data_IF_819211512314
#
_entry.id   IF_819211512314
#
_cell.length_a   1.000
_cell.length_b   1.000
_cell.length_c   1.000
_cell.angle_alpha   90.00
_cell.angle_beta   90.00
_cell.angle_gamma   90.00
#
_symmetry.space_group_name_H-M   'P 1'
#
loop_
_entity.id
_entity.type
_entity.pdbx_description
1 polymer ?
#
# COMPACT_ATOMS: atom_id res chain seq x y z
N UNK A 1 63.46 -42.60 12.87
CA UNK A 1 62.38 -43.12 13.11
C UNK A 1 61.12 -42.39 13.45
N UNK A 2 60.54 -41.52 12.41
CA UNK A 2 59.59 -40.49 12.07
C UNK A 2 58.40 -41.24 11.53
N UNK A 3 57.05 -41.93 12.13
CA UNK A 3 56.07 -42.69 11.20
C UNK A 3 55.10 -41.66 10.99
N UNK A 4 54.45 -41.66 10.54
CA UNK A 4 53.40 -40.66 9.60
C UNK A 4 53.67 -39.79 8.60
N UNK A 5 54.47 -40.80 7.06
CA UNK A 5 53.84 -39.77 5.57
C UNK A 5 52.69 -40.90 5.63
N UNK A 6 51.70 -39.27 5.93
CA UNK A 6 50.40 -39.44 5.52
C UNK A 6 50.15 -39.36 4.22
N UNK A 7 50.03 -40.24 3.63
CA UNK A 7 49.40 -40.53 1.85
C UNK A 7 48.11 -40.32 1.61
N UNK A 8 47.59 -39.14 1.64
CA UNK A 8 46.42 -39.23 1.48
C UNK A 8 46.14 -38.60 -0.07
N UNK A 9 46.28 -39.87 -0.87
CA UNK A 9 45.34 -39.66 -2.25
C UNK A 9 44.30 -39.41 -2.31
N UNK A 10 44.09 -37.83 -2.58
CA UNK A 10 42.56 -37.22 -2.80
C UNK A 10 42.43 -37.90 -4.28
N UNK A 11 41.20 -38.56 -4.14
CA UNK A 11 40.57 -39.04 -5.36
C UNK A 11 40.27 -37.97 -5.96
N UNK A 12 40.40 -37.93 -6.80
CA UNK A 12 39.77 -36.57 -8.09
C UNK A 12 38.02 -36.74 -7.96
N UNK A 13 37.52 -37.51 -7.27
CA UNK A 13 36.18 -37.40 -7.46
C UNK A 13 35.71 -36.34 -7.36
N UNK A 14 35.56 -35.57 -8.40
CA UNK A 14 35.05 -34.01 -8.39
C UNK A 14 33.51 -34.23 -8.51
N UNK A 15 32.49 -34.68 -7.49
CA UNK A 15 31.33 -34.50 -7.34
C UNK A 15 30.73 -33.09 -8.36
N UNK A 16 30.41 -33.20 -9.34
CA UNK A 16 29.81 -32.10 -9.96
C UNK A 16 28.05 -32.29 -9.49
N UNK A 17 27.69 -31.33 -8.59
CA UNK A 17 26.82 -31.62 -7.82
C UNK A 17 26.12 -30.34 -8.54
N UNK A 18 25.48 -30.55 -9.61
CA UNK A 18 24.29 -29.86 -10.25
C UNK A 18 22.87 -30.05 -9.39
N UNK A 19 23.04 -28.70 -8.17
CA UNK A 19 22.27 -28.00 -8.03
C UNK A 19 21.02 -27.94 -9.00
N UNK A 20 19.80 -28.01 -9.29
CA UNK A 20 18.85 -27.23 -9.90
C UNK A 20 18.09 -25.65 -9.36
N UNK A 21 19.02 -24.84 -9.81
CA UNK A 21 18.53 -23.79 -9.67
C UNK A 21 17.24 -23.28 -9.63
N UNK A 22 16.02 -24.15 -8.71
CA UNK A 22 14.66 -23.55 -8.81
C UNK A 22 14.54 -22.51 -7.88
N UNK A 23 14.89 -21.78 -7.84
CA UNK A 23 13.82 -20.70 -7.37
C UNK A 23 12.50 -20.13 -7.07
N UNK A 24 11.84 -20.89 -5.89
CA UNK A 24 10.40 -20.53 -5.85
C UNK A 24 10.20 -19.72 -5.65
N UNK A 25 8.71 -19.44 -6.78
CA UNK A 25 8.21 -18.03 -7.19
C UNK A 25 7.90 -17.79 -5.67
N UNK A 26 8.08 -16.65 -5.51
CA UNK A 26 7.89 -16.05 -4.00
C UNK A 26 6.54 -16.26 -3.73
N UNK A 27 5.83 -16.54 -2.36
CA UNK A 27 3.94 -16.56 -2.27
C UNK A 27 3.50 -14.95 -3.03
N UNK A 28 4.38 -13.89 -2.40
CA UNK A 28 3.45 -12.42 -2.42
C UNK A 28 3.36 -12.36 -4.23
N UNK A 29 3.92 -13.59 -4.93
CA UNK A 29 3.24 -13.39 -6.84
C UNK A 29 2.39 -14.77 -6.71
N UNK A 30 2.44 -15.28 -6.18
CA UNK A 30 1.20 -16.38 -6.14
C UNK A 30 -0.31 -16.08 -5.49
N UNK A 31 -0.59 -14.77 -4.78
CA UNK A 31 -1.64 -14.32 -4.11
C UNK A 31 -2.02 -12.77 -4.62
N UNK A 32 -3.50 -12.66 -5.18
CA UNK A 32 -3.88 -11.16 -5.14
C UNK A 32 -3.52 -10.34 -3.84
N UNK A 33 -2.71 -9.62 -4.23
CA UNK A 33 -3.07 -8.40 -3.11
C UNK A 33 -4.56 -7.73 -2.88
N UNK A 34 -4.51 -7.93 -1.34
CA UNK A 34 -5.95 -7.47 -0.85
C UNK A 34 -5.77 -6.52 0.18
N UNK A 35 -4.80 -6.16 1.06
CA UNK A 35 -4.51 -5.04 1.51
C UNK A 35 -3.45 -3.94 1.35
N UNK A 36 -3.37 -2.63 1.20
CA UNK A 36 -2.21 -1.85 0.86
C UNK A 36 -0.97 -2.23 1.31
N UNK A 37 -0.77 -2.54 2.95
CA UNK A 37 0.60 -3.46 2.81
C UNK A 37 0.70 -4.40 1.79
N UNK A 38 0.05 -5.90 1.18
CA UNK A 38 0.38 -6.58 0.14
C UNK A 38 0.65 -5.94 -0.88
N UNK A 39 0.22 -4.77 -1.27
CA UNK A 39 -0.11 -3.99 -2.72
C UNK A 39 1.74 -3.57 -2.94
N UNK A 40 1.71 -2.87 -1.07
CA UNK A 40 3.26 -1.96 -0.53
C UNK A 40 4.34 -3.39 -1.63
N UNK A 41 3.99 -3.84 -0.69
CA UNK A 41 5.02 -5.20 -0.54
C UNK A 41 5.45 -5.53 -1.75
N UNK A 42 4.19 -6.34 -2.38
CA UNK A 42 4.28 -6.88 -4.40
C UNK A 42 5.38 -5.42 -4.90
N UNK A 43 4.66 -4.34 -4.73
CA UNK A 43 5.64 -3.15 -5.69
C UNK A 43 6.78 -2.72 -4.96
N UNK A 44 7.74 -3.39 -3.55
CA UNK A 44 8.56 -2.95 -3.46
C UNK A 44 9.18 -4.26 -4.27
N UNK A 45 9.25 -5.68 -4.01
CA UNK A 45 9.78 -6.37 -4.85
C UNK A 45 9.96 -6.60 -6.31
N UNK A 46 8.84 -6.29 -6.93
CA UNK A 46 8.94 -5.53 -8.28
C UNK A 46 10.20 -4.80 -8.47
N UNK A 47 10.22 -3.67 -7.57
CA UNK A 47 11.24 -2.68 -7.44
C UNK A 47 12.55 -3.19 -7.47
N UNK A 48 13.07 -4.37 -6.96
CA UNK A 48 14.45 -4.77 -6.13
C UNK A 48 14.41 -3.87 -5.13
N UNK A 49 13.54 -3.26 -4.45
CA UNK A 49 13.97 -2.66 -3.18
C UNK A 49 14.10 -3.42 -2.05
N UNK A 50 14.73 -3.07 -0.72
CA UNK A 50 14.69 -3.14 0.53
C UNK A 50 13.18 -2.20 0.95
N UNK A 51 13.23 -2.77 2.18
CA UNK A 51 12.47 -2.34 2.94
C UNK A 51 12.94 -0.71 3.83
N UNK A 52 13.66 -0.52 3.55
CA UNK A 52 14.74 0.84 3.84
C UNK A 52 14.42 2.07 3.15
N UNK A 53 14.76 1.60 2.26
CA UNK A 53 14.75 1.73 0.70
C UNK A 53 13.41 2.57 0.45
N UNK A 54 12.52 1.72 0.63
CA UNK A 54 11.12 2.39 0.85
C UNK A 54 10.78 3.60 1.87
N UNK A 55 11.35 2.98 3.29
CA UNK A 55 11.11 4.17 4.25
C UNK A 55 12.00 5.07 3.83
N UNK A 56 12.64 5.41 3.28
CA UNK A 56 13.22 6.38 2.70
C UNK A 56 12.33 7.13 1.69
N UNK A 57 12.05 6.20 0.95
CA UNK A 57 11.37 7.05 -0.15
C UNK A 57 9.96 8.21 0.77
N UNK A 58 9.12 7.24 1.48
CA UNK A 58 8.06 7.47 2.02
C UNK A 58 8.31 8.72 3.76
N UNK A 59 9.81 8.68 3.56
CA UNK A 59 10.16 9.59 4.82
C UNK A 59 9.47 8.87 6.16
N UNK A 60 9.78 7.92 6.26
CA UNK A 60 9.46 6.75 7.86
C UNK A 60 10.39 6.02 7.83
N UNK A 61 10.15 5.15 9.00
CA UNK A 61 11.42 4.44 9.71
C UNK A 61 10.83 2.81 9.09
N UNK A 62 12.34 2.42 9.03
CA UNK A 62 11.62 0.95 8.60
C UNK A 62 11.03 -0.46 9.44
N UNK A 63 10.52 -0.15 10.62
CA UNK A 63 9.10 -0.35 11.10
C UNK A 63 8.43 -0.39 10.54
N UNK A 64 8.42 0.67 10.58
CA UNK A 64 6.63 1.21 10.55
C UNK A 64 6.87 0.80 8.88
N UNK A 65 7.27 0.63 7.84
CA UNK A 65 7.28 -0.11 6.37
C UNK A 65 6.84 -1.47 6.37
N UNK A 66 7.90 -2.15 7.72
CA UNK A 66 7.48 -3.44 7.52
C UNK A 66 6.58 -4.42 8.58
N UNK A 67 5.74 -3.08 9.86
CA UNK A 67 4.62 -2.88 9.37
C UNK A 67 2.92 -3.41 8.51
N UNK A 68 3.59 -2.34 8.19
CA UNK A 68 2.52 -2.11 6.65
C UNK A 68 2.26 -3.06 6.09
N UNK A 69 3.64 -4.05 5.53
CA UNK A 69 3.99 -4.76 5.01
C UNK A 69 3.17 -6.07 5.40
N UNK A 70 3.13 -6.60 6.63
CA UNK A 70 2.33 -7.58 7.82
C UNK A 70 1.43 -7.22 8.36
N UNK A 71 1.21 -6.45 8.78
CA UNK A 71 -0.83 -5.87 9.25
C UNK A 71 -1.27 -5.08 8.27
N UNK A 72 -1.00 -5.02 7.17
CA UNK A 72 -2.41 -3.91 6.31
C UNK A 72 -2.58 -3.07 6.42
N UNK A 73 -2.39 -2.32 7.69
CA UNK A 73 -2.65 -1.25 8.23
C UNK A 73 -1.44 0.10 8.13
N UNK A 74 -2.17 1.22 7.05
CA UNK A 74 -1.23 2.34 6.98
C UNK A 74 -1.98 3.58 7.70
N UNK A 75 -1.36 4.67 8.94
CA UNK A 75 -2.12 5.78 8.77
C UNK A 75 -2.74 6.59 7.59
N UNK A 76 -3.96 6.95 7.84
CA UNK A 76 -4.78 7.75 6.90
C UNK A 76 -3.38 8.80 6.06
N UNK A 77 -2.83 9.71 7.11
CA UNK A 77 -1.87 10.26 6.70
C UNK A 77 -0.62 10.24 5.38
N UNK A 78 -0.35 8.62 5.60
CA UNK A 78 0.45 8.51 4.52
C UNK A 78 -0.25 7.91 3.40
N UNK A 79 -1.37 7.10 3.22
CA UNK A 79 -1.64 6.90 2.03
C UNK A 79 -1.72 7.72 0.80
N UNK A 80 -1.79 8.96 0.73
CA UNK A 80 -1.50 9.56 -0.42
C UNK A 80 0.02 9.08 -1.42
N UNK A 81 0.92 9.53 -0.06
CA UNK A 81 2.29 8.91 -0.67
C UNK A 81 2.50 7.14 -0.79
N UNK A 82 1.95 6.63 -0.03
CA UNK A 82 2.02 5.26 -0.90
C UNK A 82 1.06 5.11 -2.17
N UNK A 83 0.18 5.68 -2.25
CA UNK A 83 -0.42 5.44 -3.43
C UNK A 83 0.32 6.31 -4.39
N UNK A 84 0.93 7.09 -4.83
CA UNK A 84 1.86 8.06 -5.06
C UNK A 84 3.00 6.78 -5.59
N UNK A 85 3.67 6.24 -4.52
CA UNK A 85 4.40 5.65 -4.77
C UNK A 85 4.17 4.17 -5.48
N UNK A 86 3.07 3.53 -5.28
CA UNK A 86 2.40 2.04 -5.86
C UNK A 86 2.39 2.82 -7.24
N UNK A 87 1.77 3.76 -7.46
CA UNK A 87 1.76 4.62 -9.05
C UNK A 87 0.52 4.17 -9.37
N UNK A 88 -0.59 3.42 -8.74
CA UNK A 88 -2.27 3.41 -8.78
C UNK A 88 -3.11 3.28 -7.74
N UNK A 89 -3.92 3.49 -7.58
CA UNK A 89 -4.63 3.48 -6.14
C UNK A 89 -5.53 1.99 -6.14
N UNK A 90 -5.11 1.14 -4.66
CA UNK A 90 -5.43 0.10 -4.58
C UNK A 90 -7.20 0.13 -3.83
N UNK A 91 -7.42 1.22 -3.07
CA UNK A 91 -8.83 1.60 -2.40
C UNK A 91 -9.88 1.50 -3.67
N UNK A 92 -10.81 0.83 -2.95
CA UNK A 92 -11.76 0.07 -4.15
C UNK A 92 -12.74 1.60 -3.61
N UNK A 93 -13.13 2.27 -4.82
CA UNK A 93 -14.13 3.17 -4.87
C UNK A 93 -15.37 2.74 -4.42
N UNK A 94 -16.12 3.35 -3.71
CA UNK A 94 -17.61 3.17 -3.37
C UNK A 94 -18.80 3.61 -4.40
N UNK A 95 -19.77 2.96 -4.50
CA UNK A 95 -20.80 3.76 -5.43
C UNK A 95 -21.39 5.01 -4.70
N UNK A 96 -21.88 4.59 -3.14
CA UNK A 96 -22.60 6.10 -2.59
C UNK A 96 -21.43 6.58 -2.08
N UNK A 97 -22.52 7.91 -2.10
CA UNK A 97 -22.46 9.03 -2.44
C UNK A 97 -21.58 9.74 -0.86
N UNK A 98 -21.83 9.23 0.41
CA UNK A 98 -21.12 9.06 1.61
C UNK A 98 -20.21 8.66 1.59
N UNK A 99 -20.28 7.27 0.75
CA UNK A 99 -18.97 6.29 0.63
C UNK A 99 -18.34 6.91 -0.36
N UNK A 100 -18.49 7.94 -1.02
CA UNK A 100 -17.26 8.15 -2.34
C UNK A 100 -16.56 9.74 -1.43
N UNK A 101 -17.22 10.23 -0.57
CA UNK A 101 -16.73 11.50 0.16
C UNK A 101 -15.75 10.59 1.66
N UNK A 102 -16.15 9.37 1.88
CA UNK A 102 -14.98 8.67 2.76
C UNK A 102 -13.90 7.92 1.93
N UNK A 103 -14.00 7.79 0.77
CA UNK A 103 -13.31 6.89 0.10
C UNK A 103 -12.24 8.61 -0.34
N UNK A 104 -12.79 9.58 -0.94
CA UNK A 104 -12.20 11.14 -0.96
C UNK A 104 -10.78 11.32 0.63
N UNK A 105 -11.98 11.33 1.39
CA UNK A 105 -11.12 11.73 2.32
C UNK A 105 -10.19 10.46 3.06
N UNK A 106 -10.03 9.33 2.40
CA UNK A 106 -8.81 8.23 2.76
C UNK A 106 -7.86 8.24 1.72
N UNK A 107 -8.49 8.45 0.47
CA UNK A 107 -6.98 9.14 -0.66
C UNK A 107 -5.98 9.89 -0.69
N UNK A 108 -6.98 11.26 -0.32
CA UNK A 108 -6.49 12.05 0.09
C UNK A 108 -5.26 12.54 1.51
N UNK A 109 -5.38 11.29 2.24
CA UNK A 109 -5.04 11.29 4.07
C UNK A 109 -5.83 12.71 4.67
N UNK A 110 -6.86 12.83 4.22
CA UNK A 110 -7.81 14.01 5.19
C UNK A 110 -7.99 13.28 6.38
N UNK A 111 -7.38 14.29 7.36
CA UNK A 111 -8.46 14.67 8.76
C UNK A 111 -10.20 14.91 8.54
N UNK A 112 -10.51 15.16 9.24
CA UNK A 112 -11.85 15.29 9.58
C UNK A 112 -12.39 16.58 9.49
N UNK A 113 -11.02 17.66 10.16
CA UNK A 113 -10.70 18.91 9.89
C UNK A 113 -10.21 19.25 8.81
N UNK A 114 -9.27 18.59 7.74
CA UNK A 114 -9.13 19.57 6.66
C UNK A 114 -9.94 18.93 5.78
N UNK A 115 -11.11 18.16 5.85
CA UNK A 115 -12.28 17.57 4.56
C UNK A 115 -13.26 18.94 5.51
N UNK A 116 -13.26 19.37 6.50
CA UNK A 116 -14.15 19.75 7.08
C UNK A 116 -14.04 21.80 6.60
N UNK A 117 -12.78 21.82 6.56
CA UNK A 117 -11.94 23.17 5.50
C UNK A 117 -12.11 22.66 3.74
N UNK A 118 -11.65 22.06 3.59
CA UNK A 118 -11.81 21.79 1.60
C UNK A 118 -13.70 21.92 1.61
N UNK A 119 -14.61 21.40 2.39
CA UNK A 119 -16.00 21.54 1.58
C UNK A 119 -16.81 22.58 2.49
N UNK A 120 -15.47 23.98 3.13
CA UNK A 120 -16.96 24.54 3.86
C UNK A 120 -17.76 24.31 5.06
N UNK A 121 -17.59 22.88 5.77
CA UNK A 121 -18.53 22.23 6.42
C UNK A 121 -17.86 22.14 7.67
N UNK A 122 -18.55 22.22 8.92
CA UNK A 122 -18.31 21.49 10.71
C UNK A 122 -17.75 20.03 10.07
N UNK A 123 -16.82 20.12 11.09
CA UNK A 123 -15.91 18.82 11.24
C UNK A 123 -17.25 18.02 11.52
N UNK A 124 -17.59 17.96 12.54
CA UNK A 124 -18.44 17.03 14.04
C UNK A 124 -19.65 16.71 12.80
N UNK A 125 -20.03 17.66 12.07
CA UNK A 125 -21.35 17.28 10.92
C UNK A 125 -20.91 16.03 9.78
N UNK A 126 -19.34 16.19 9.53
CA UNK A 126 -18.84 15.49 8.74
C UNK A 126 -18.48 13.75 9.16
N UNK A 127 -18.49 13.79 10.16
CA UNK A 127 -18.09 13.14 11.29
C UNK A 127 -19.17 12.28 11.67
N UNK A 128 -20.46 12.76 11.58
CA UNK A 128 -22.12 12.25 11.96
C UNK A 128 -22.65 11.56 10.59
N UNK A 129 -21.92 12.04 9.82
CA UNK A 129 -22.28 11.45 8.25
C UNK A 129 -21.95 10.70 8.00
N UNK A 130 -20.25 10.52 8.29
CA UNK A 130 -19.39 9.50 7.65
C UNK A 130 -19.55 7.97 8.45
N UNK A 131 -19.89 8.26 9.93
CA UNK A 131 -20.22 7.41 10.35
C UNK A 131 -21.77 6.82 10.54
N UNK A 132 -22.75 7.59 9.77
CA UNK A 132 -24.11 7.33 9.29
C UNK A 132 -25.31 7.62 10.65
N UNK A 133 -24.80 8.29 11.68
CA UNK A 133 -25.53 8.81 12.62
C UNK A 133 -26.62 9.75 12.28
N UNK A 134 -26.08 10.80 11.80
CA UNK A 134 -27.05 11.32 10.74
C UNK A 134 -27.08 11.43 9.20
N UNK A 135 -27.83 11.53 8.21
CA UNK A 135 -28.13 11.62 7.00
C UNK A 135 -28.38 12.92 6.50
N UNK A 136 -27.17 13.41 5.42
CA UNK A 136 -27.75 15.01 5.22
C UNK A 136 -28.60 14.98 4.45
N UNK A 137 -29.13 16.44 4.52
CA UNK A 137 -30.30 16.56 3.77
C UNK A 137 -30.56 16.75 2.52
N UNK A 138 -31.52 17.00 1.53
CA UNK A 138 -31.48 17.34 -0.01
C UNK A 138 -30.56 18.29 0.11
N UNK A 139 -30.18 19.72 0.39
CA UNK A 139 -29.13 20.52 -0.11
C UNK A 139 -27.81 20.48 0.07
N UNK A 140 -27.32 19.93 1.33
CA UNK A 140 -26.32 19.05 1.93
C UNK A 140 -25.40 17.71 1.02
N UNK A 141 -26.63 17.01 0.15
CA UNK A 141 -26.53 16.16 -0.81
C UNK A 141 -25.83 16.43 -1.71
N UNK A 142 -26.59 17.09 -2.52
CA UNK A 142 -26.29 18.51 -3.55
C UNK A 142 -24.87 19.03 -3.28
N UNK A 143 -24.68 19.47 -2.52
CA UNK A 143 -22.95 20.20 -2.52
C UNK A 143 -21.55 18.96 -1.88
N UNK A 144 -22.29 17.68 -1.48
CA UNK A 144 -21.16 16.85 -1.29
C UNK A 144 -20.79 16.26 -2.91
N UNK A 145 -22.13 15.97 -3.81
CA UNK A 145 -22.00 16.04 -4.88
C UNK A 145 -21.37 16.38 -5.96
N UNK A 146 -21.52 17.96 -6.19
CA UNK A 146 -20.83 18.75 -6.50
C UNK A 146 -19.32 19.28 -6.20
N UNK A 147 -19.12 18.90 -4.72
CA UNK A 147 -17.60 19.03 -4.14
C UNK A 147 -16.58 17.96 -4.77
N UNK A 148 -17.54 16.38 -4.92
CA UNK A 148 -17.14 15.27 -5.51
C UNK A 148 -16.80 15.12 -7.26
N UNK A 149 -17.34 15.65 -7.68
CA UNK A 149 -18.18 16.24 -9.36
C UNK A 149 -16.54 16.38 -10.33
N UNK A 150 -15.58 17.64 -9.58
CA UNK A 150 -14.59 17.90 -9.86
C UNK A 150 -13.45 17.16 -9.31
N UNK A 151 -13.56 16.41 -8.41
CA UNK A 151 -12.26 15.93 -7.54
C UNK A 151 -12.07 14.42 -7.98
N UNK A 152 -12.98 13.55 -8.42
CA UNK A 152 -13.43 12.07 -8.34
C UNK A 152 -12.45 11.63 -9.85
N UNK A 153 -12.87 12.33 -11.00
CA UNK A 153 -12.71 12.04 -12.19
C UNK A 153 -10.97 12.26 -12.27
N UNK A 154 -10.19 12.59 -11.34
CA UNK A 154 -8.81 12.80 -11.86
C UNK A 154 -8.24 11.06 -12.02
N UNK A 155 -8.93 9.94 -11.22
CA UNK A 155 -8.40 8.97 -10.61
C UNK A 155 -8.38 8.16 -11.61
N UNK A 156 -9.19 7.70 -12.28
CA UNK A 156 -9.67 6.84 -13.71
C UNK A 156 -8.52 7.00 -14.71
N UNK A 157 -7.73 8.19 -14.67
CA UNK A 157 -7.15 8.23 -15.75
C UNK A 157 -5.83 7.80 -15.82
N UNK A 158 -5.45 7.10 -14.59
CA UNK A 158 -3.86 6.72 -14.19
C UNK A 158 -4.13 5.27 -14.69
N UNK A 159 -5.43 4.02 -14.97
CA UNK A 159 -5.11 3.20 -15.37
C UNK A 159 -4.92 2.99 -17.12
N UNK A 160 -3.81 3.14 -17.44
CA UNK A 160 -3.63 2.92 -18.37
C UNK A 160 -2.31 1.85 -18.24
N UNK A 161 -1.52 1.37 -18.27
CA UNK A 161 -0.34 0.19 -18.89
C UNK A 161 -0.54 -0.97 -17.99
#
# INVERSE_FOLDING_TARGET
MCPFSNNLKLTENAYKVEIPLTIPLLEEFTREPITIGDHLRRRRIELGLYQKDVAAKLSVTTPTVWNWENRGSVDLRFIPRVIEFLGYNPIPQPEDLLGKLAWYKQVNGLSLEQLGVEMERDPEQLADWLSGRHKPCRRNRGEIAAFLANRVQSFDAISIY
#
